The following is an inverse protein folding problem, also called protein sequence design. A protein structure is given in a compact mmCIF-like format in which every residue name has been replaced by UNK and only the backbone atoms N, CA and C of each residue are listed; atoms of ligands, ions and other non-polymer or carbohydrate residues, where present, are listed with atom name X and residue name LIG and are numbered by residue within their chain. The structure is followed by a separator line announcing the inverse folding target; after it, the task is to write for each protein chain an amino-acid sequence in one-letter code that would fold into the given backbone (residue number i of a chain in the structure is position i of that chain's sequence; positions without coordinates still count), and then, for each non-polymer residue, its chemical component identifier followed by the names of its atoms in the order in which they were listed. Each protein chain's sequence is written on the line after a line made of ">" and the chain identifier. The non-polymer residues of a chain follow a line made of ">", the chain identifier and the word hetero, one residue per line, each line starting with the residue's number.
data_IF_018432361834
#
_entry.id   IF_018432361834
#
_cell.length_a   1.000
_cell.length_b   1.000
_cell.length_c   1.000
_cell.angle_alpha   90.00
_cell.angle_beta   90.00
_cell.angle_gamma   90.00
#
_symmetry.space_group_name_H-M   'P 1'
#
loop_
_entity.id
_entity.type
_entity.pdbx_description
1 polymer ?
#
# COMPACT_ATOMS: atom_id res chain seq x y z
N UNK A 1 -15.00 -14.34 -17.87
CA UNK A 1 -13.98 -13.96 -18.65
C UNK A 1 -12.53 -13.60 -18.50
N UNK A 2 -12.91 -12.44 -18.58
CA UNK A 2 -11.53 -11.64 -18.60
C UNK A 2 -10.68 -11.80 -17.00
N UNK A 3 -11.71 -11.57 -15.37
CA UNK A 3 -11.45 -11.94 -14.93
C UNK A 3 -10.81 -13.23 -14.14
N UNK A 4 -11.35 -14.35 -14.86
CA UNK A 4 -10.63 -15.80 -14.93
C UNK A 4 -9.27 -16.03 -15.60
N UNK A 5 -8.89 -15.29 -16.51
CA UNK A 5 -7.84 -14.84 -17.41
C UNK A 5 -6.73 -14.33 -16.57
N UNK A 6 -7.52 -13.05 -15.79
CA UNK A 6 -6.51 -12.61 -15.05
C UNK A 6 -6.04 -13.04 -13.73
N UNK A 7 -6.73 -13.98 -13.04
CA UNK A 7 -6.08 -14.58 -12.02
C UNK A 7 -5.47 -16.01 -11.79
N UNK A 8 -5.16 -16.57 -13.19
CA UNK A 8 -4.54 -17.54 -13.63
C UNK A 8 -2.99 -17.69 -12.98
N UNK A 9 -2.96 -18.68 -12.13
CA UNK A 9 -1.22 -19.00 -11.27
C UNK A 9 -0.27 -19.26 -12.52
N UNK A 10 -0.63 -19.71 -13.48
CA UNK A 10 0.25 -20.15 -14.75
C UNK A 10 1.03 -18.56 -15.04
N UNK A 11 0.01 -17.23 -15.04
CA UNK A 11 0.61 -16.35 -15.51
C UNK A 11 1.93 -15.94 -14.86
N UNK A 12 2.54 -14.89 -15.48
CA UNK A 12 3.76 -13.77 -14.85
C UNK A 12 3.30 -12.98 -13.85
N UNK A 13 2.45 -12.60 -14.17
CA UNK A 13 1.90 -11.75 -13.35
C UNK A 13 -0.19 -12.13 -13.06
N UNK A 14 -0.15 -12.20 -11.83
CA UNK A 14 -1.55 -12.28 -11.25
C UNK A 14 -2.21 -11.36 -10.84
N UNK A 15 -3.62 -11.25 -10.89
CA UNK A 15 -4.06 -9.72 -10.27
C UNK A 15 -5.26 -10.71 -8.67
N UNK A 16 -4.43 -10.38 -7.81
CA UNK A 16 -5.87 -10.58 -7.04
C UNK A 16 -6.75 -9.34 -6.47
N UNK A 17 -8.14 -9.64 -6.79
CA UNK A 17 -9.21 -8.83 -6.01
C UNK A 17 -9.69 -8.89 -4.47
N UNK A 18 -9.35 -8.05 -3.81
CA UNK A 18 -9.67 -7.82 -2.35
C UNK A 18 -11.11 -8.18 -2.73
N UNK A 19 -11.58 -8.48 -1.82
CA UNK A 19 -13.06 -8.81 -0.76
C UNK A 19 -13.54 -7.40 -1.33
N UNK A 20 -15.42 -7.26 -2.01
CA UNK A 20 -16.05 -6.13 -1.15
C UNK A 20 -15.78 -5.62 0.24
N UNK A 21 -15.91 -4.48 0.17
CA UNK A 21 -15.46 -4.27 1.57
C UNK A 21 -14.31 -4.29 2.16
N UNK A 22 -13.42 -4.96 1.67
CA UNK A 22 -12.31 -5.33 2.49
C UNK A 22 -11.23 -4.30 2.34
N UNK A 23 -11.66 -3.12 2.32
CA UNK A 23 -10.19 -2.37 1.89
C UNK A 23 -9.05 -2.45 3.33
N UNK A 24 -9.46 -2.58 4.43
CA UNK A 24 -8.01 -3.06 5.92
C UNK A 24 -7.13 -4.14 5.17
N UNK A 25 -7.50 -5.14 3.91
CA UNK A 25 -6.64 -6.14 3.42
C UNK A 25 -5.57 -5.03 2.26
N UNK A 26 -6.26 -4.12 2.02
CA UNK A 26 -5.59 -3.31 0.93
C UNK A 26 -4.17 -2.73 1.35
N UNK A 27 -2.99 -3.10 0.78
CA UNK A 27 -1.39 -2.85 1.12
C UNK A 27 -1.12 -1.45 1.33
N UNK A 28 -1.79 -1.15 0.21
CA UNK A 28 -1.57 0.62 -0.18
C UNK A 28 -2.29 1.33 0.77
N UNK A 29 -3.63 1.00 1.36
CA UNK A 29 -4.51 1.71 2.09
C UNK A 29 -3.67 1.53 3.53
N UNK A 30 -3.24 0.53 3.74
CA UNK A 30 -2.18 0.30 4.83
C UNK A 30 -0.78 1.42 5.08
N UNK A 31 -0.55 1.43 3.93
CA UNK A 31 0.86 2.31 3.75
C UNK A 31 0.68 3.72 3.74
N UNK A 32 -0.93 4.20 3.09
CA UNK A 32 -1.59 5.56 3.21
C UNK A 32 -1.40 5.80 4.33
N UNK A 33 -2.19 4.93 5.26
CA UNK A 33 -2.53 5.31 6.56
C UNK A 33 -1.29 5.67 7.66
N UNK A 34 0.06 5.19 7.18
CA UNK A 34 1.09 5.28 7.67
C UNK A 34 1.84 6.70 7.56
N UNK A 35 1.68 6.93 6.26
CA UNK A 35 2.69 8.58 5.15
C UNK A 35 1.71 9.48 6.24
N UNK A 36 0.40 9.08 6.36
CA UNK A 36 -0.50 10.07 6.99
C UNK A 36 -0.50 10.18 8.02
N UNK A 37 -0.38 8.84 9.13
CA UNK A 37 -0.02 9.41 10.77
C UNK A 37 1.47 9.95 11.07
N UNK A 38 2.40 9.35 10.22
CA UNK A 38 3.53 9.55 10.15
C UNK A 38 4.20 11.04 9.50
N UNK A 39 4.08 11.48 8.56
CA UNK A 39 4.56 12.72 7.82
C UNK A 39 3.18 13.62 7.40
N UNK A 40 2.27 13.61 6.97
CA UNK A 40 1.39 14.47 6.86
C UNK A 40 0.48 14.76 7.81
N UNK A 41 -0.09 14.60 9.21
CA UNK A 41 -0.73 15.12 10.07
C UNK A 41 0.46 15.31 10.96
N UNK A 42 1.40 15.81 11.32
CA UNK A 42 2.72 16.44 11.80
C UNK A 42 3.75 17.28 10.75
N UNK A 43 3.52 17.18 9.87
CA UNK A 43 4.32 17.64 9.08
C UNK A 43 4.45 19.47 8.80
N UNK A 44 5.71 19.86 8.70
CA UNK A 44 5.24 21.65 8.73
C UNK A 44 6.18 22.33 6.99
N UNK A 45 5.12 22.05 6.20
CA UNK A 45 5.21 22.62 4.83
C UNK A 45 5.38 23.66 4.50
N UNK A 46 6.75 24.10 3.70
CA UNK A 46 6.81 25.76 3.63
C UNK A 46 6.19 26.41 1.85
N UNK A 47 6.12 24.89 1.44
CA UNK A 47 5.56 24.80 -0.54
C UNK A 47 5.28 23.78 -0.78
N UNK A 48 4.54 23.09 -2.25
CA UNK A 48 4.16 22.36 -2.65
C UNK A 48 5.32 21.67 -2.99
N UNK A 49 6.66 22.06 -3.68
CA UNK A 49 7.66 21.43 -3.98
C UNK A 49 8.34 20.65 -2.43
N UNK A 50 8.36 21.68 -1.29
CA UNK A 50 8.71 20.88 0.02
C UNK A 50 7.84 20.02 0.54
N UNK A 51 6.86 19.77 0.40
CA UNK A 51 5.75 18.61 0.65
C UNK A 51 6.20 17.28 -0.48
N UNK A 52 6.21 17.74 -1.51
CA UNK A 52 6.36 16.59 -2.75
C UNK A 52 7.77 15.77 -2.05
N UNK A 53 9.22 16.80 -1.93
CA UNK A 53 10.70 16.49 -0.92
C UNK A 53 10.43 15.96 -0.31
N UNK A 54 9.72 16.36 0.93
CA UNK A 54 9.51 15.79 2.38
C UNK A 54 8.53 13.92 1.76
N UNK A 55 8.22 14.03 1.10
CA UNK A 55 7.12 12.58 1.14
C UNK A 55 7.66 11.91 0.13
N UNK A 56 8.69 11.73 -1.04
CA UNK A 56 10.16 10.96 -1.65
C UNK A 56 11.14 10.47 -0.99
N UNK A 57 11.46 11.74 0.42
CA UNK A 57 12.27 11.49 1.78
C UNK A 57 11.84 10.31 2.41
N UNK A 58 10.65 10.03 2.84
CA UNK A 58 9.76 9.38 3.48
C UNK A 58 9.64 7.85 2.83
N UNK A 59 9.43 8.14 1.36
CA UNK A 59 9.16 6.78 0.67
C UNK A 59 10.73 6.02 1.19
N UNK A 60 12.10 6.41 0.17
CA UNK A 60 13.08 5.97 0.14
C UNK A 60 13.52 5.93 1.71
N UNK A 61 13.24 6.50 3.12
CA UNK A 61 13.52 6.50 4.67
C UNK A 61 12.80 4.66 4.66
N UNK A 62 11.32 4.93 4.54
CA UNK A 62 10.70 3.76 4.69
C UNK A 62 10.50 2.31 3.78
N UNK A 63 11.12 2.71 2.86
CA UNK A 63 12.05 1.01 2.14
C UNK A 63 13.03 0.77 2.68
N UNK A 64 14.22 1.85 3.21
CA UNK A 64 15.19 0.60 3.65
C UNK A 64 15.18 0.68 4.75
N UNK A 65 14.42 1.13 6.17
CA UNK A 65 14.22 0.82 7.25
C UNK A 65 12.85 0.25 8.07
N UNK A 66 11.70 -0.02 7.20
CA UNK A 66 10.43 -0.18 7.76
C UNK A 66 9.99 -1.30 6.80
N UNK A 67 10.08 -1.36 5.70
CA UNK A 67 9.85 -2.09 4.25
C UNK A 67 9.80 -3.67 5.15
N UNK A 68 8.40 -4.08 5.41
CA UNK A 68 8.25 -5.44 5.69
C UNK A 68 7.21 -6.27 5.18
N UNK A 69 7.34 -7.28 4.75
CA UNK A 69 6.02 -8.54 4.35
C UNK A 69 5.25 -7.91 5.19
N UNK A 70 3.91 -7.01 4.66
CA UNK A 70 2.55 -7.00 5.63
C UNK A 70 2.23 -8.19 5.79
N UNK A 71 1.87 -8.87 7.31
CA UNK A 71 1.41 -10.28 7.36
C UNK A 71 -0.12 -10.00 7.14
N UNK A 72 -0.52 -10.97 5.88
CA UNK A 72 -1.90 -11.43 5.85
C UNK A 72 -2.32 -12.10 6.87
N UNK A 73 -3.70 -11.93 7.91
CA UNK A 73 -4.49 -12.77 8.34
C UNK A 73 -5.88 -12.65 7.56
N UNK A 74 -5.68 -13.32 6.68
CA UNK A 74 -6.91 -13.63 5.92
C UNK A 74 -7.21 -15.15 5.74
N UNK A 75 -7.43 -16.02 6.89
CA UNK A 75 -8.62 -16.86 6.68
C UNK A 75 -9.26 -16.78 5.99
N UNK A 76 -9.47 -17.23 4.57
CA UNK A 76 -10.51 -16.84 3.48
C UNK A 76 -11.98 -17.90 4.39
N UNK A 77 -13.12 -17.17 3.99
CA UNK A 77 -14.35 -18.40 3.95
C UNK A 77 -13.85 -19.41 3.25
N UNK A 78 -14.16 -20.74 3.84
CA UNK A 78 -13.28 -21.82 3.32
C UNK A 78 -15.04 -22.23 2.79
#
# INVERSE_FOLDING_TARGET
>A
MIAFFLNDPSHRVVLYYTPKHASWMNQVEIWLSILVRKLLKRGNFTSLDDLRDQILAFINYYNRTMAKPMKWTYMGIV
#
